data_IF_914519013683
#
_entry.id   IF_914519013683
#
_cell.length_a   1.000
_cell.length_b   1.000
_cell.length_c   1.000
_cell.angle_alpha   90.00
_cell.angle_beta   90.00
_cell.angle_gamma   90.00
#
_symmetry.space_group_name_H-M   'P 1'
#
loop_
_entity.id
_entity.type
_entity.pdbx_description
1 polymer ?
#
# COMPACT_ATOMS: atom_id res chain seq x y z
N UNK A 1 -17.89 -7.46 2.33
CA UNK A 1 -17.21 -6.91 2.73
C UNK A 1 -16.95 -5.49 1.92
N UNK A 2 -17.46 -4.07 1.97
CA UNK A 2 -17.21 -3.23 0.31
C UNK A 2 -15.73 -2.60 0.58
N UNK A 3 -14.88 -2.28 0.03
CA UNK A 3 -13.81 -1.18 -0.07
C UNK A 3 -13.93 0.21 -0.81
N UNK A 4 -13.49 1.17 0.14
CA UNK A 4 -13.58 2.82 -0.27
C UNK A 4 -13.31 2.54 -1.89
N UNK A 5 -14.06 3.55 -2.88
CA UNK A 5 -14.21 3.83 -4.02
C UNK A 5 -12.87 4.20 -4.36
N UNK A 6 -12.47 5.28 -3.43
CA UNK A 6 -10.80 5.72 -3.61
C UNK A 6 -9.63 4.70 -3.03
N UNK A 7 -9.85 3.92 -2.76
CA UNK A 7 -8.83 2.74 -2.63
C UNK A 7 -8.88 1.81 -3.78
N UNK A 8 -10.20 1.56 -4.49
CA UNK A 8 -10.29 1.02 -5.44
C UNK A 8 -9.59 1.68 -6.93
N UNK A 9 -9.63 3.02 -6.50
CA UNK A 9 -8.91 3.77 -7.92
C UNK A 9 -7.27 3.76 -7.74
N UNK A 10 -6.90 3.82 -6.38
CA UNK A 10 -5.73 4.06 -6.15
C UNK A 10 -4.63 2.59 -6.51
N UNK A 11 -5.69 1.58 -6.42
CA UNK A 11 -4.96 -0.05 -6.71
C UNK A 11 -5.26 -0.38 -7.90
N UNK A 12 -5.90 0.46 -8.61
CA UNK A 12 -5.91 0.02 -10.61
C UNK A 12 -4.55 1.38 -11.12
N UNK A 13 -4.02 1.82 -10.29
CA UNK A 13 -2.66 3.11 -10.55
C UNK A 13 -1.26 2.02 -10.44
N UNK A 14 -0.87 2.07 -11.05
CA UNK A 14 0.56 1.24 -11.06
C UNK A 14 1.16 1.71 -9.84
N UNK A 15 2.52 0.60 -9.77
CA UNK A 15 3.01 0.33 -8.34
C UNK A 15 4.15 -0.12 -8.82
N UNK A 16 5.46 0.87 -8.10
CA UNK A 16 6.88 0.06 -8.13
C UNK A 16 6.68 -1.67 -7.83
N UNK A 17 8.11 -1.82 -8.94
CA UNK A 17 8.69 -3.13 -8.96
C UNK A 17 7.86 -4.19 -8.93
N UNK A 18 7.27 -3.88 -10.06
CA UNK A 18 5.87 -4.86 -10.98
C UNK A 18 6.96 -6.23 -10.98
N UNK A 19 6.11 -7.15 -11.02
CA UNK A 19 4.14 -7.27 -10.64
C UNK A 19 3.73 -7.41 -9.45
N UNK A 20 2.59 -6.60 -9.11
CA UNK A 20 2.19 -6.58 -7.82
C UNK A 20 0.64 -7.41 -7.98
N UNK A 21 0.12 -8.17 -7.04
CA UNK A 21 -1.05 -9.35 -7.13
C UNK A 21 -1.97 -8.45 -6.80
N UNK A 22 -3.67 -8.70 -6.82
CA UNK A 22 -4.68 -8.16 -6.45
C UNK A 22 -4.52 -7.43 -5.23
N UNK A 23 -4.30 -8.53 -4.42
CA UNK A 23 -4.46 -8.48 -2.66
C UNK A 23 -3.44 -7.44 -2.50
N UNK A 24 -2.06 -7.46 -2.58
CA UNK A 24 -0.89 -6.33 -2.54
C UNK A 24 -1.51 -5.25 -3.13
N UNK A 25 -1.95 -4.71 -4.01
CA UNK A 25 -2.06 -3.66 -4.61
C UNK A 25 -3.60 -2.87 -3.33
N UNK A 26 -4.33 -3.42 -2.77
CA UNK A 26 -5.26 -3.15 -2.52
C UNK A 26 -4.90 -3.07 -1.42
N UNK A 27 -4.15 -3.65 -0.32
CA UNK A 27 -3.50 -3.28 0.69
C UNK A 27 -2.32 -1.95 0.33
N UNK A 28 -1.33 -2.09 -0.04
CA UNK A 28 -0.75 -0.92 -0.55
C UNK A 28 -1.28 0.30 -0.74
N UNK A 29 -2.71 0.24 -1.39
CA UNK A 29 -3.69 1.22 -2.24
C UNK A 29 -4.03 2.09 -0.82
N UNK A 30 -4.78 1.18 0.19
CA UNK A 30 -5.40 1.34 1.20
C UNK A 30 -4.36 2.14 2.39
N UNK A 31 -3.02 1.40 2.20
CA UNK A 31 -2.26 2.55 3.21
C UNK A 31 -1.85 3.69 2.62
N UNK A 32 -2.07 3.73 1.57
CA UNK A 32 -1.71 5.59 0.97
C UNK A 32 -2.76 6.26 0.88
N UNK A 33 -3.92 5.80 0.98
CA UNK A 33 -5.11 6.98 0.69
C UNK A 33 -5.20 7.09 2.75
N UNK A 34 -5.63 5.84 3.49
CA UNK A 34 -5.17 6.25 5.13
C UNK A 34 -3.81 7.41 5.76
N UNK A 35 -2.91 7.73 4.94
CA UNK A 35 -1.90 8.03 5.21
C UNK A 35 -2.03 9.79 5.16
N UNK A 36 -3.00 10.34 4.46
CA UNK A 36 -3.42 11.35 4.60
C UNK A 36 -4.15 11.90 6.15
N UNK A 37 -5.19 10.97 6.63
CA UNK A 37 -5.38 10.77 8.13
C UNK A 37 -4.98 10.63 9.56
N UNK A 38 -4.25 9.51 9.16
CA UNK A 38 -3.21 8.94 9.91
C UNK A 38 -1.49 9.65 10.04
N UNK A 39 -1.31 10.35 10.96
CA UNK A 39 -0.01 10.83 10.96
C UNK A 39 1.11 10.07 10.72
N UNK A 40 1.29 8.84 11.87
CA UNK A 40 1.88 7.98 12.08
C UNK A 40 1.98 6.91 11.76
N UNK A 41 1.50 6.43 10.63
CA UNK A 41 0.61 5.77 9.60
C UNK A 41 2.31 4.28 9.66
N UNK A 42 2.43 3.67 9.72
CA UNK A 42 2.80 2.47 9.71
C UNK A 42 2.74 1.05 9.09
N UNK A 43 3.26 0.50 7.64
CA UNK A 43 2.32 -0.18 6.83
C UNK A 43 3.43 -1.64 7.16
N UNK A 44 2.67 -2.46 7.24
CA UNK A 44 2.73 -3.65 7.65
C UNK A 44 2.90 -4.77 6.90
N UNK A 45 3.50 -5.23 6.45
CA UNK A 45 3.96 -6.88 5.54
C UNK A 45 5.09 -7.76 5.95
N UNK A 46 4.90 -8.83 5.69
CA UNK A 46 5.96 -9.78 5.87
C UNK A 46 6.58 -10.06 4.89
N UNK A 47 5.78 -9.49 3.38
CA UNK A 47 6.42 -9.91 2.22
C UNK A 47 7.33 -8.95 1.84
N UNK A 48 8.68 -9.47 1.78
CA UNK A 48 9.29 -8.30 0.73
C UNK A 48 9.38 -7.69 0.11
N UNK A 49 9.02 -7.93 -1.45
CA UNK A 49 8.31 -7.13 -2.55
C UNK A 49 7.37 -6.23 -2.17
N UNK A 50 6.23 -6.26 -1.66
CA UNK A 50 5.24 -5.46 -1.25
C UNK A 50 5.31 -4.37 0.20
N UNK A 51 7.20 -4.87 0.81
CA UNK A 51 7.63 -4.00 1.71
C UNK A 51 8.31 -3.12 0.78
N UNK A 52 9.05 -3.47 -0.04
CA UNK A 52 10.13 -2.61 -1.35
C UNK A 52 9.07 -1.49 -1.98
N UNK A 53 7.64 -2.11 -2.37
CA UNK A 53 6.59 -1.13 -2.61
C UNK A 53 6.32 -0.01 -1.87
N UNK A 54 6.24 -0.42 -0.68
CA UNK A 54 6.06 0.34 0.04
C UNK A 54 6.48 1.54 0.73
N UNK A 55 7.78 1.70 0.95
CA UNK A 55 8.63 1.97 0.41
C UNK A 55 9.31 3.14 -0.19
N UNK A 56 8.79 2.65 -1.47
CA UNK A 56 9.11 3.29 -2.59
C UNK A 56 7.90 4.44 -3.24
N UNK A 57 6.51 3.94 -1.94
CA UNK A 57 5.54 5.10 -2.03
C UNK A 57 5.53 5.61 -0.75
N UNK A 58 6.90 5.77 -0.03
CA UNK A 58 7.23 6.70 0.85
C UNK A 58 6.30 6.58 2.25
N UNK A 59 5.95 5.22 2.32
CA UNK A 59 5.37 4.77 3.60
C UNK A 59 6.64 4.23 4.36
N UNK A 60 6.33 4.34 5.78
CA UNK A 60 7.22 3.79 6.51
C UNK A 60 7.23 2.61 6.86
N UNK A 61 7.75 1.37 6.98
CA UNK A 61 7.06 -0.20 6.82
C UNK A 61 7.57 -0.60 8.38
N UNK A 62 7.20 -1.66 8.49
CA UNK A 62 7.71 -2.74 9.00
C UNK A 62 7.75 -4.40 9.09
N UNK A 63 7.94 -5.17 9.35
CA UNK A 63 9.48 -5.02 9.92
C UNK A 63 10.21 -3.99 8.92
N UNK A 64 11.53 -3.54 9.32
CA UNK A 64 12.46 -2.78 8.64
C UNK A 64 13.04 -3.56 7.64
#
# INVERSE_FOLDING_TARGET
>A
MRIEREVVARARSPFPGEPIRTLDALHLASAVVARAAVADLAFLSLDEKVRASGRALGLRVMPA
#
